data_IF_759184986774
#
_entry.id   IF_759184986774
#
_cell.length_a   1.000
_cell.length_b   1.000
_cell.length_c   1.000
_cell.angle_alpha   90.00
_cell.angle_beta   90.00
_cell.angle_gamma   90.00
#
_symmetry.space_group_name_H-M   'P 1'
#
loop_
_entity.id
_entity.type
_entity.pdbx_description
1 polymer ?
#
# COMPACT_ATOMS: atom_id res chain seq x y z
N UNK A 1 3.33 -6.05 -22.12
CA UNK A 1 3.77 -4.96 -21.95
C UNK A 1 2.43 -4.02 -21.85
N UNK A 2 1.69 -4.09 -22.72
CA UNK A 2 0.06 -3.27 -22.64
C UNK A 2 -0.55 -3.57 -21.27
N UNK A 3 -0.59 -5.03 -21.30
CA UNK A 3 -1.01 -5.46 -19.71
C UNK A 3 -0.64 -4.74 -18.71
N UNK A 4 0.82 -4.69 -18.25
CA UNK A 4 1.08 -3.80 -17.39
C UNK A 4 0.87 -2.58 -17.58
N UNK A 5 0.81 -1.75 -18.46
CA UNK A 5 0.33 -0.33 -18.46
C UNK A 5 -1.17 -0.37 -18.12
N UNK A 6 -1.76 -1.02 -18.33
CA UNK A 6 -3.42 -0.86 -18.61
C UNK A 6 -3.68 -1.18 -17.07
N UNK A 7 -2.72 -1.87 -16.56
CA UNK A 7 -2.78 -2.22 -14.62
C UNK A 7 -2.51 -1.66 -13.84
N UNK A 8 -0.86 -1.42 -13.93
CA UNK A 8 -0.86 -0.03 -13.38
C UNK A 8 -0.61 1.41 -13.36
N UNK A 9 -1.70 1.43 -14.65
CA UNK A 9 -1.79 3.18 -14.67
C UNK A 9 -2.99 3.37 -14.17
N UNK A 10 -3.42 4.26 -13.31
CA UNK A 10 -4.43 5.39 -12.62
C UNK A 10 -4.33 4.25 -11.71
N UNK A 11 -3.75 3.39 -10.79
CA UNK A 11 -3.59 2.57 -9.46
C UNK A 11 -2.35 3.08 -8.38
N UNK A 12 -3.35 3.70 -7.57
CA UNK A 12 -2.46 4.29 -6.32
C UNK A 12 -2.26 2.85 -5.46
N UNK A 13 -0.15 2.57 -5.36
CA UNK A 13 -0.35 1.97 -4.25
C UNK A 13 -0.72 2.30 -2.85
N UNK A 14 -1.61 1.46 -2.41
CA UNK A 14 -1.00 1.40 -0.91
C UNK A 14 0.22 0.09 -0.43
N UNK A 15 0.22 0.26 0.64
CA UNK A 15 -0.06 0.95 2.05
C UNK A 15 0.45 3.42 1.63
N UNK A 16 -0.81 3.64 2.20
CA UNK A 16 -0.41 4.98 2.03
C UNK A 16 -0.44 5.49 3.79
N UNK A 17 0.08 6.36 4.28
CA UNK A 17 0.19 6.44 6.12
C UNK A 17 1.38 6.74 6.22
N UNK A 18 1.16 6.63 7.45
CA UNK A 18 2.89 7.29 8.64
C UNK A 18 3.73 6.52 8.30
N UNK A 19 4.69 6.56 7.98
CA UNK A 19 5.98 5.56 7.99
C UNK A 19 6.70 5.46 9.38
N UNK A 20 7.03 4.33 10.06
CA UNK A 20 7.50 3.76 10.94
C UNK A 20 8.95 3.29 10.55
N UNK A 21 9.63 3.83 11.28
CA UNK A 21 11.35 3.39 11.08
C UNK A 21 12.49 4.57 10.29
N UNK A 22 11.93 5.85 9.82
CA UNK A 22 12.52 6.47 8.74
C UNK A 22 12.65 7.88 9.97
N UNK A 23 13.62 8.12 9.99
CA UNK A 23 13.93 9.98 11.02
C UNK A 23 13.50 11.15 10.23
N UNK A 24 13.79 11.13 8.98
CA UNK A 24 13.06 12.66 8.19
C UNK A 24 11.99 12.16 7.32
N UNK A 25 11.51 11.09 7.24
CA UNK A 25 10.15 11.03 6.38
C UNK A 25 9.04 10.13 7.53
N UNK A 26 8.08 11.14 8.01
CA UNK A 26 6.92 10.60 8.85
C UNK A 26 5.61 10.23 7.85
N UNK A 27 5.51 10.35 6.76
CA UNK A 27 3.72 9.87 5.81
C UNK A 27 4.60 9.92 4.64
N UNK A 28 3.75 8.78 3.66
CA UNK A 28 4.35 8.60 2.39
C UNK A 28 3.01 8.29 1.57
N UNK A 29 3.01 9.09 0.66
CA UNK A 29 1.53 9.05 -0.10
C UNK A 29 1.55 7.71 -1.06
N UNK A 30 2.36 6.96 -1.01
CA UNK A 30 2.24 5.52 -2.00
C UNK A 30 4.06 4.77 -1.86
N UNK A 31 3.91 3.66 -1.69
CA UNK A 31 4.88 2.74 -1.53
C UNK A 31 6.30 3.58 -2.82
N UNK A 32 5.90 4.07 -3.58
CA UNK A 32 6.48 4.28 -4.52
C UNK A 32 7.08 6.07 -4.12
N UNK A 33 6.06 6.85 -3.63
CA UNK A 33 6.77 8.09 -3.24
C UNK A 33 7.39 7.82 -2.13
N UNK A 34 7.53 6.97 -1.13
CA UNK A 34 8.59 6.82 0.08
C UNK A 34 10.21 6.44 -0.33
N UNK A 35 9.68 5.33 -1.63
CA UNK A 35 10.76 5.18 -2.20
C UNK A 35 11.74 6.27 -2.39
N UNK A 36 11.40 6.83 -3.37
CA UNK A 36 12.09 8.16 -3.75
C UNK A 36 12.19 9.01 -3.19
N UNK A 37 11.74 9.46 -1.87
CA UNK A 37 11.70 10.09 -1.04
C UNK A 37 12.78 9.75 -0.48
N UNK A 38 13.07 8.86 0.35
CA UNK A 38 14.36 8.23 0.86
C UNK A 38 15.34 8.12 0.03
N UNK A 39 15.78 8.31 -1.33
CA UNK A 39 16.38 7.96 -2.71
C UNK A 39 16.97 9.40 -2.41
N UNK A 40 15.90 10.54 -2.66
CA UNK A 40 16.18 11.85 -2.50
C UNK A 40 17.10 12.32 -1.00
N UNK A 41 16.43 12.26 -0.21
CA UNK A 41 16.89 12.98 1.05
C UNK A 41 18.71 11.99 1.20
N UNK A 42 18.75 10.60 1.26
CA UNK A 42 19.64 10.22 1.78
C UNK A 42 21.05 10.22 0.89
N UNK A 43 20.36 10.06 -0.69
CA UNK A 43 21.63 9.67 -1.72
C UNK A 43 21.79 10.92 -2.36
N UNK A 44 20.53 12.01 -2.25
CA UNK A 44 20.93 12.77 -3.18
C UNK A 44 20.71 14.36 -2.51
N UNK A 45 21.14 14.04 -0.94
CA UNK A 45 21.06 15.55 -0.18
C UNK A 45 19.57 16.12 -0.12
N UNK A 46 18.62 15.88 -0.73
CA UNK A 46 17.32 16.74 -1.01
C UNK A 46 16.71 16.77 -0.27
N UNK A 47 17.02 17.29 0.97
CA UNK A 47 16.69 18.18 2.48
C UNK A 47 15.16 18.46 2.29
N UNK A 48 14.39 19.12 1.13
CA UNK A 48 13.49 19.45 1.05
C UNK A 48 12.22 18.53 0.69
N UNK A 49 12.72 17.21 0.72
CA UNK A 49 11.35 16.11 0.50
C UNK A 49 11.50 15.66 1.70
N UNK A 50 12.08 15.77 3.19
CA UNK A 50 12.10 15.85 4.10
C UNK A 50 10.94 16.25 5.17
N UNK A 51 10.10 15.62 5.54
CA UNK A 51 8.96 16.39 6.87
C UNK A 51 10.05 16.87 7.95
N UNK A 52 11.23 16.05 8.56
CA UNK A 52 11.93 16.56 9.41
C UNK A 52 13.36 16.57 9.08
N UNK A 53 13.91 17.85 8.29
CA UNK A 53 15.24 18.01 8.33
C UNK A 53 16.38 17.52 8.80
N UNK A 54 17.45 16.46 8.76
CA UNK A 54 18.26 16.32 9.22
C UNK A 54 19.44 17.39 9.94
N UNK A 55 19.63 17.36 11.23
CA UNK A 55 20.01 18.58 12.08
C UNK A 55 21.65 18.70 11.27
N UNK A 56 22.59 17.70 11.11
CA UNK A 56 23.56 17.79 10.36
C UNK A 56 23.71 17.55 8.80
N UNK A 57 23.88 17.73 7.57
CA UNK A 57 24.59 17.52 6.43
C UNK A 57 25.48 16.13 6.42
N UNK A 58 24.82 15.39 5.92
CA UNK A 58 25.69 14.01 6.19
C UNK A 58 26.45 14.45 4.49
N UNK A 59 27.64 14.86 4.83
CA UNK A 59 28.91 15.33 3.31
C UNK A 59 29.61 14.16 3.20
N UNK A 60 29.46 13.22 4.13
CA UNK A 60 30.03 11.50 3.74
C UNK A 60 29.43 10.31 3.56
N UNK A 61 29.13 9.92 1.71
CA UNK A 61 28.55 8.73 1.40
C UNK A 61 29.14 6.84 2.30
N UNK A 62 30.02 7.24 3.47
CA UNK A 62 30.47 6.39 4.41
C UNK A 62 29.44 6.33 5.81
N UNK A 63 29.08 7.44 6.10
CA UNK A 63 28.10 7.22 7.01
C UNK A 63 26.98 6.80 7.12
N UNK A 64 26.05 6.40 5.73
CA UNK A 64 24.70 5.96 5.46
C UNK A 64 24.87 4.80 6.23
N UNK A 65 26.11 3.83 6.71
CA UNK A 65 25.81 2.85 6.63
C UNK A 65 25.43 2.28 8.05
N UNK A 66 25.99 3.43 9.18
CA UNK A 66 25.81 3.94 10.67
C UNK A 66 24.38 3.98 11.27
N UNK A 67 23.34 3.84 10.25
CA UNK A 67 21.54 4.28 11.02
C UNK A 67 21.71 2.22 11.91
N UNK A 68 20.81 2.33 12.61
CA UNK A 68 20.51 1.20 12.66
C UNK A 68 19.47 0.20 11.50
N UNK A 69 19.88 -0.71 11.02
CA UNK A 69 19.90 -1.08 10.02
C UNK A 69 18.37 -2.24 10.43
N UNK A 70 17.08 -1.36 10.58
CA UNK A 70 15.70 -1.61 11.30
C UNK A 70 15.72 -3.17 10.08
N UNK A 71 16.50 -4.41 10.35
CA UNK A 71 16.24 -5.49 10.28
C UNK A 71 14.69 -5.66 9.16
N UNK A 72 14.52 -5.36 8.16
CA UNK A 72 13.39 -5.82 7.10
C UNK A 72 13.08 -7.54 7.49
N UNK A 73 12.50 -7.90 7.77
CA UNK A 73 12.50 -9.31 7.90
C UNK A 73 12.14 -9.77 6.30
N UNK A 74 13.27 -11.20 6.16
CA UNK A 74 12.88 -11.36 4.83
C UNK A 74 11.56 -11.64 3.96
N UNK A 75 11.19 -11.00 3.33
CA UNK A 75 10.49 -10.98 2.11
C UNK A 75 10.95 -11.68 1.02
N UNK A 76 11.39 -12.67 0.52
CA UNK A 76 10.53 -13.27 -0.62
C UNK A 76 11.60 -14.98 -0.78
N UNK A 77 11.37 -15.56 -0.17
CA UNK A 77 11.47 -17.28 -0.84
C UNK A 77 10.12 -17.36 -2.13
N UNK A 78 10.63 -17.24 -3.13
CA UNK A 78 10.04 -17.72 -4.65
C UNK A 78 9.63 -19.01 -4.68
N UNK A 79 8.43 -19.31 -4.94
CA UNK A 79 7.97 -20.37 -5.35
C UNK A 79 7.42 -22.14 -4.64
N UNK A 80 6.31 -22.16 -4.49
CA UNK A 80 5.46 -23.08 -5.47
C UNK A 80 4.16 -22.95 -5.46
N UNK A 81 3.93 -23.03 -6.68
CA UNK A 81 2.10 -23.25 -6.64
C UNK A 81 1.78 -24.64 -6.47
N UNK A 82 0.44 -24.14 -5.59
CA UNK A 82 0.15 -25.57 -5.37
C UNK A 82 -1.53 -24.81 -4.88
N UNK A 83 -2.45 -26.01 -5.57
CA UNK A 83 -3.75 -25.71 -5.53
C UNK A 83 -4.67 -25.27 -3.93
N UNK A 84 -5.74 -24.59 -4.16
CA UNK A 84 -6.55 -24.21 -3.77
C UNK A 84 -6.77 -25.56 -2.71
N UNK A 85 -6.65 -25.41 -1.19
CA UNK A 85 -7.13 -26.34 -0.62
C UNK A 85 -8.05 -25.77 0.65
N UNK A 86 -9.41 -26.19 0.80
CA UNK A 86 -9.79 -25.32 1.70
C UNK A 86 -9.53 -24.75 3.02
N UNK A 87 -10.00 -23.42 3.95
CA UNK A 87 -10.02 -23.12 5.03
C UNK A 87 -10.54 -24.01 5.99
N UNK A 88 -10.16 -24.25 6.89
CA UNK A 88 -11.40 -24.84 7.88
C UNK A 88 -11.82 -23.47 8.54
N UNK A 89 -13.11 -23.91 8.74
CA UNK A 89 -14.08 -23.40 9.68
C UNK A 89 -13.55 -23.23 10.88
N UNK A 90 -13.41 -21.97 11.57
CA UNK A 90 -13.57 -21.47 13.09
C UNK A 90 -14.14 -20.51 13.25
N UNK A 91 -15.01 -20.28 14.47
CA UNK A 91 -16.20 -19.60 14.56
C UNK A 91 -16.15 -17.98 14.45
N UNK A 92 -16.67 -17.26 13.49
CA UNK A 92 -16.71 -16.07 13.10
C UNK A 92 -16.49 -15.14 14.73
N UNK A 93 -15.59 -14.01 14.76
CA UNK A 93 -15.84 -13.08 16.10
C UNK A 93 -16.74 -12.41 15.04
N UNK A 94 -17.69 -11.71 16.33
CA UNK A 94 -18.67 -11.03 15.80
C UNK A 94 -18.51 -9.66 14.98
N UNK A 95 -17.16 -9.53 14.94
CA UNK A 95 -16.95 -8.25 13.33
C UNK A 95 -16.72 -9.03 12.34
N UNK A 96 -16.25 -10.06 12.34
CA UNK A 96 -16.01 -10.96 10.62
C UNK A 96 -17.43 -10.98 10.61
N UNK A 97 -18.72 -11.50 11.09
CA UNK A 97 -20.01 -11.73 10.41
C UNK A 97 -20.49 -10.20 10.21
N UNK A 98 -20.58 -9.35 11.33
CA UNK A 98 -20.70 -7.88 10.56
C UNK A 98 -20.09 -7.57 9.14
N UNK A 99 -18.44 -8.21 9.33
CA UNK A 99 -17.87 -7.15 8.11
C UNK A 99 -18.33 -7.93 6.89
N UNK A 100 -18.74 -9.52 6.84
CA UNK A 100 -19.74 -10.31 5.75
C UNK A 100 -20.71 -9.86 5.58
N UNK A 101 -21.65 -9.37 6.46
CA UNK A 101 -22.71 -9.03 6.00
C UNK A 101 -22.84 -7.41 5.64
N UNK A 102 -22.10 -6.52 5.72
CA UNK A 102 -22.09 -5.16 4.92
C UNK A 102 -21.24 -5.33 4.10
N UNK A 103 -20.13 -6.01 3.37
CA UNK A 103 -18.95 -6.08 2.48
C UNK A 103 -19.33 -7.75 1.49
N UNK A 104 -19.75 -8.60 1.98
CA UNK A 104 -20.00 -9.96 2.12
C UNK A 104 -20.54 -10.29 -0.36
N UNK A 105 -21.42 -9.07 -0.78
CA UNK A 105 -21.63 -9.33 -1.69
C UNK A 105 -21.05 -8.44 -3.02
N UNK A 106 -20.09 -7.83 -2.10
CA UNK A 106 -19.50 -6.66 -3.68
C UNK A 106 -18.72 -7.00 -4.23
N UNK A 107 -19.45 -6.57 -5.22
CA UNK A 107 -18.78 -7.05 -6.84
C UNK A 107 -17.51 -6.01 -6.88
N UNK A 108 -16.68 -6.51 -7.57
CA UNK A 108 -15.59 -6.09 -8.16
C UNK A 108 -16.05 -5.19 -9.38
N UNK A 109 -15.33 -3.66 -9.17
CA UNK A 109 -15.19 -2.51 -9.85
C UNK A 109 -14.69 -3.36 -11.36
N UNK A 110 -15.72 -3.11 -12.92
CA UNK A 110 -16.21 -3.69 -14.05
C UNK A 110 -14.86 -2.52 -14.40
N UNK A 111 -14.67 -1.34 -14.39
CA UNK A 111 -13.63 -0.07 -14.50
C UNK A 111 -12.17 -0.63 -14.16
N UNK A 112 -12.03 -0.63 -12.89
CA UNK A 112 -10.40 -1.04 -12.51
C UNK A 112 -10.47 -1.60 -11.73
N UNK A 113 -11.20 -2.82 -11.39
CA UNK A 113 -10.94 -4.00 -10.69
C UNK A 113 -10.84 -3.75 -9.04
N UNK A 114 -10.91 -2.99 -8.73
CA UNK A 114 -10.77 -2.60 -7.27
C UNK A 114 -12.35 -3.14 -6.89
N UNK A 115 -11.77 -3.52 -5.49
CA UNK A 115 -13.47 -4.29 -4.61
C UNK A 115 -14.32 -2.89 -4.16
N UNK A 116 -15.65 -3.01 -4.31
CA UNK A 116 -16.52 -1.78 -4.16
C UNK A 116 -16.89 -1.65 -2.84
N UNK A 117 -17.34 -0.78 -2.98
CA UNK A 117 -18.31 -0.43 -1.39
C UNK A 117 -19.63 0.01 -1.12
N UNK A 118 -20.31 -0.64 -0.60
CA UNK A 118 -21.69 -0.72 -0.74
C UNK A 118 -22.26 1.33 -0.07
N UNK A 119 -22.82 1.65 -0.69
CA UNK A 119 -23.25 3.05 -0.77
C UNK A 119 -24.92 2.80 -0.80
N UNK A 120 -25.82 2.44 0.38
CA UNK A 120 -27.50 2.13 0.01
C UNK A 120 -27.54 1.22 -0.82
N UNK A 121 -28.23 1.69 -1.86
CA UNK A 121 -28.75 0.10 -2.75
C UNK A 121 -27.44 -0.11 -4.15
N UNK A 122 -26.75 0.76 -3.79
CA UNK A 122 -25.94 1.16 -4.85
C UNK A 122 -24.00 0.39 -4.01
N UNK A 123 -22.75 0.15 -5.10
CA UNK A 123 -22.00 0.05 -5.04
C UNK A 123 -20.96 1.35 -5.52
N UNK A 124 -20.04 1.42 -4.67
CA UNK A 124 -19.31 2.78 -5.09
C UNK A 124 -17.66 2.10 -5.41
N UNK A 125 -16.91 2.31 -6.11
CA UNK A 125 -15.51 2.67 -6.03
C UNK A 125 -15.00 3.82 -5.66
N UNK A 126 -14.03 3.62 -4.54
CA UNK A 126 -13.11 4.64 -4.15
C UNK A 126 -12.14 4.94 -5.19
N UNK A 127 -11.84 3.81 -5.72
CA UNK A 127 -10.63 4.27 -6.88
C UNK A 127 -10.76 5.02 -7.73
N UNK A 128 -11.68 4.57 -8.93
CA UNK A 128 -12.13 5.08 -9.97
C UNK A 128 -13.32 6.05 -10.39
N UNK A 129 -14.38 5.83 -8.68
CA UNK A 129 -15.47 7.00 -8.80
C UNK A 129 -16.84 6.26 -9.60
N UNK A 130 -16.48 4.87 -9.99
CA UNK A 130 -17.65 4.17 -10.96
C UNK A 130 -19.05 3.82 -9.75
N UNK A 131 -20.28 3.70 -10.16
CA UNK A 131 -21.32 3.47 -9.44
C UNK A 131 -21.76 2.66 -10.13
N UNK A 132 -22.35 0.95 -9.17
CA UNK A 132 -22.76 -0.33 -9.65
C UNK A 132 -24.13 -0.27 -9.23
N UNK A 133 -25.35 -0.88 -9.91
CA UNK A 133 -26.26 -1.48 -9.11
C UNK A 133 -27.64 0.02 -8.49
N UNK A 134 -27.40 1.03 -8.91
CA UNK A 134 -27.94 2.17 -8.77
C UNK A 134 -29.00 2.21 -10.20
N UNK A 135 -30.35 1.94 -9.27
CA UNK A 135 -31.92 1.82 -9.83
C UNK A 135 -32.31 2.63 -10.11
#
# INVERSE_FOLDING_TARGET
>A
LNTYVDQFTFTRFEPQGAVEGHDNIKFATSIVDYLFRVLGVEYLHRYELAHVPPTHPIEDPSELTQGPRSEVPPALTAATAAAAAPVPEDPTSGLDAQLEEMMGDAPVCDACGHITIRNGACYKCLNCGNSLGCS
#
